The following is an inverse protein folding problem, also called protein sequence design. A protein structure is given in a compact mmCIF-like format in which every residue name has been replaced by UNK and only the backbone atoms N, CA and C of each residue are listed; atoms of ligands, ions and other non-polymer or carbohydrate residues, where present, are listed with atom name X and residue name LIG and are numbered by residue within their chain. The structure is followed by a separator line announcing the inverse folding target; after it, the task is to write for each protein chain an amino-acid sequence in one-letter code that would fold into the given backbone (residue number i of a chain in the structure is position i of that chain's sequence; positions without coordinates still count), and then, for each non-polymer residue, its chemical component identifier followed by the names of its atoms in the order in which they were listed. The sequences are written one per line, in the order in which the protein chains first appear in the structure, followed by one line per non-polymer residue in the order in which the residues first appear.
data_IF_224816794338
#
_entry.id   IF_224816794338
#
_cell.length_a   1.000
_cell.length_b   1.000
_cell.length_c   1.000
_cell.angle_alpha   90.00
_cell.angle_beta   90.00
_cell.angle_gamma   90.00
#
_symmetry.space_group_name_H-M   'P 1'
#
loop_
_entity.id
_entity.type
_entity.pdbx_description
1 polymer ?
#
# COMPACT_ATOMS: atom_id res chain seq x y z
N UNK A 1 -17.22 12.32 15.77
CA UNK A 1 -16.13 12.39 16.28
C UNK A 1 -15.39 11.93 15.20
N UNK A 2 -15.04 12.51 13.88
CA UNK A 2 -14.32 12.28 12.85
C UNK A 2 -13.43 13.09 12.51
N UNK A 3 -13.10 13.99 13.37
CA UNK A 3 -12.03 15.60 13.45
C UNK A 3 -10.68 15.12 13.53
N UNK A 4 -10.00 14.35 13.94
CA UNK A 4 -8.78 13.86 14.39
C UNK A 4 -7.57 14.05 13.17
N UNK A 5 -7.71 13.83 11.51
CA UNK A 5 -6.62 13.82 11.22
C UNK A 5 -6.14 15.10 10.05
N UNK A 6 -6.98 16.34 10.66
CA UNK A 6 -6.31 17.04 9.69
C UNK A 6 -6.34 18.77 10.65
N UNK A 7 -5.42 18.21 11.74
CA UNK A 7 -5.23 19.63 12.32
C UNK A 7 -3.51 19.73 12.20
N UNK A 8 -3.25 21.34 11.92
CA UNK A 8 -1.97 21.57 11.90
C UNK A 8 -1.34 21.85 13.29
N UNK A 9 -1.19 21.24 14.27
CA UNK A 9 -0.43 21.16 15.50
C UNK A 9 0.29 22.45 15.18
N UNK A 10 0.11 23.45 15.37
CA UNK A 10 1.39 24.65 15.97
C UNK A 10 1.92 23.85 17.46
N UNK A 11 3.53 23.91 17.83
CA UNK A 11 4.02 24.19 18.87
C UNK A 11 3.84 23.43 20.22
N UNK A 12 3.64 21.92 19.76
CA UNK A 12 3.57 20.93 20.96
C UNK A 12 4.51 19.56 21.01
N UNK A 13 5.02 20.14 20.10
CA UNK A 13 6.30 18.30 19.97
C UNK A 13 5.50 17.12 19.68
N UNK A 14 4.38 17.33 19.69
CA UNK A 14 3.67 15.80 18.69
C UNK A 14 3.85 16.00 17.46
N UNK A 15 4.34 14.61 16.47
CA UNK A 15 4.12 14.59 15.43
C UNK A 15 2.82 15.45 14.48
N UNK A 16 2.91 15.93 13.49
CA UNK A 16 2.05 16.67 12.99
C UNK A 16 0.82 15.80 12.11
N UNK A 17 0.75 14.04 11.99
CA UNK A 17 0.48 13.81 11.60
C UNK A 17 0.34 11.87 12.85
N UNK A 18 -0.98 11.26 12.49
CA UNK A 18 -0.64 9.99 13.64
C UNK A 18 0.47 8.95 12.94
N UNK A 19 0.38 8.04 13.90
CA UNK A 19 1.11 7.53 13.44
C UNK A 19 0.44 5.89 13.18
N UNK A 20 0.75 5.28 11.90
CA UNK A 20 -0.50 4.50 10.78
C UNK A 20 0.47 3.71 11.01
N UNK A 21 0.38 1.97 11.53
CA UNK A 21 1.06 0.78 11.45
C UNK A 21 -0.10 -0.20 10.33
N UNK A 22 0.07 -0.59 9.18
CA UNK A 22 -0.72 -1.00 8.37
C UNK A 22 -0.48 -2.82 7.96
N UNK A 23 -1.25 -3.64 6.98
CA UNK A 23 -0.73 -4.42 6.58
C UNK A 23 -1.09 -4.56 5.00
N UNK A 24 -0.41 -5.37 3.98
CA UNK A 24 -0.73 -4.89 2.92
C UNK A 24 -0.83 -6.27 2.35
N UNK A 25 -1.26 -6.94 1.00
CA UNK A 25 -1.53 -8.28 0.94
C UNK A 25 -1.11 -8.16 -1.09
N UNK A 26 -0.95 -8.61 -1.61
CA UNK A 26 -1.38 -8.70 -3.44
C UNK A 26 -1.58 -10.01 -3.55
N UNK A 27 -2.60 -10.63 -2.65
CA UNK A 27 -3.25 -11.70 -2.71
C UNK A 27 -2.27 -12.80 -3.10
N UNK A 28 -1.35 -13.06 -2.63
CA UNK A 28 -0.22 -14.56 -2.75
C UNK A 28 -1.04 -15.50 -2.67
N UNK A 29 -0.75 -16.39 -3.88
CA UNK A 29 -1.44 -17.76 -3.68
C UNK A 29 -0.78 -18.44 -2.91
N UNK A 30 -1.80 -18.78 -1.48
CA UNK A 30 -1.00 -19.44 -0.20
C UNK A 30 -1.10 -20.99 -0.87
N UNK A 31 -0.33 -22.05 0.48
CA UNK A 31 -0.48 -23.21 -0.22
C UNK A 31 -1.01 -24.05 0.79
N UNK A 32 -2.01 -25.06 0.71
CA UNK A 32 -1.92 -26.40 1.71
C UNK A 32 -1.26 -26.44 2.47
N UNK A 33 -1.12 -27.27 3.40
CA UNK A 33 0.14 -27.48 5.05
C UNK A 33 0.72 -28.81 3.58
N UNK A 34 0.06 -29.69 2.59
CA UNK A 34 1.15 -30.03 1.71
C UNK A 34 1.87 -30.20 1.07
N UNK A 35 1.70 -28.50 0.69
CA UNK A 35 2.80 -27.14 -0.03
C UNK A 35 2.23 -27.34 -1.26
N UNK A 36 0.62 -28.00 -1.84
CA UNK A 36 0.21 -27.59 -3.19
C UNK A 36 -0.66 -25.96 -2.95
N UNK A 37 -0.38 -25.58 -4.15
CA UNK A 37 -1.07 -24.28 -4.43
C UNK A 37 -2.39 -24.58 -4.63
N UNK A 38 -3.02 -23.40 -3.23
CA UNK A 38 -4.51 -23.30 -3.02
C UNK A 38 -5.09 -22.83 -4.22
N UNK A 39 -6.43 -22.88 -4.57
CA UNK A 39 -7.08 -22.24 -6.05
C UNK A 39 -7.11 -20.70 -5.68
N UNK A 40 -7.73 -20.15 -6.13
CA UNK A 40 -7.62 -18.65 -6.66
C UNK A 40 -8.86 -18.16 -6.04
N UNK A 41 -9.59 -18.89 -5.48
CA UNK A 41 -11.16 -19.09 -4.60
C UNK A 41 -10.92 -19.08 -3.05
N UNK A 42 -10.03 -19.79 -3.12
CA UNK A 42 -9.41 -19.90 -1.91
C UNK A 42 -8.69 -18.82 -1.25
N UNK A 43 -7.74 -18.47 -2.35
CA UNK A 43 -6.23 -17.47 -1.47
C UNK A 43 -7.63 -16.37 -1.33
N UNK A 44 -8.37 -15.67 -2.58
CA UNK A 44 -9.80 -14.71 -2.28
C UNK A 44 -10.28 -14.53 -0.90
N UNK A 45 -10.58 -15.93 -0.64
CA UNK A 45 -11.64 -16.21 0.87
C UNK A 45 -10.55 -16.06 1.91
N UNK A 46 -9.69 -16.51 1.31
CA UNK A 46 -8.33 -16.36 2.96
C UNK A 46 -7.87 -14.97 3.22
N UNK A 47 -8.16 -14.23 1.89
CA UNK A 47 -7.50 -12.43 2.27
C UNK A 47 -8.93 -12.24 3.14
N UNK A 48 -9.90 -11.83 2.46
CA UNK A 48 -11.04 -11.68 3.42
C UNK A 48 -11.06 -12.05 4.81
N UNK A 49 -10.54 -12.96 5.41
CA UNK A 49 -10.27 -13.48 6.60
C UNK A 49 -9.21 -12.81 7.53
N UNK A 50 -7.82 -12.64 6.21
CA UNK A 50 -6.82 -12.35 6.78
C UNK A 50 -7.09 -10.71 7.59
N UNK A 51 -7.89 -9.97 6.33
CA UNK A 51 -8.27 -8.88 6.90
C UNK A 51 -9.36 -8.48 7.72
N UNK A 52 -9.98 -9.64 8.22
CA UNK A 52 -10.68 -9.53 9.36
C UNK A 52 -9.94 -9.67 10.71
N UNK A 53 -9.00 -10.86 10.60
CA UNK A 53 -7.98 -10.91 11.89
C UNK A 53 -7.36 -9.54 11.90
N UNK A 54 -7.10 -8.73 11.03
CA UNK A 54 -6.16 -7.72 11.01
C UNK A 54 -6.36 -6.61 11.59
N UNK A 55 -7.93 -6.45 11.42
CA UNK A 55 -8.74 -5.97 12.69
C UNK A 55 -8.53 -6.16 14.04
N UNK A 56 -8.81 -7.50 14.41
CA UNK A 56 -9.16 -7.99 15.57
C UNK A 56 -7.71 -8.04 16.42
N UNK A 57 -6.45 -8.38 15.85
CA UNK A 57 -5.07 -7.75 16.41
C UNK A 57 -4.63 -6.32 16.31
N UNK A 58 -5.98 -4.83 15.70
CA UNK A 58 -5.31 -4.06 16.19
C UNK A 58 -4.36 -2.77 15.51
N UNK A 59 -4.76 -3.34 14.07
CA UNK A 59 -3.77 -3.15 12.64
C UNK A 59 -4.25 -2.09 12.18
N UNK A 60 -4.34 -0.67 12.54
CA UNK A 60 -4.48 0.57 11.66
C UNK A 60 -5.36 0.25 10.01
N UNK A 61 -4.52 -0.26 9.26
CA UNK A 61 -5.00 -0.03 7.73
C UNK A 61 -4.94 -1.35 7.33
N UNK A 62 -5.38 -2.44 6.36
CA UNK A 62 -5.56 -3.00 5.38
C UNK A 62 -5.20 -3.08 4.22
N UNK A 63 -4.56 -3.03 2.95
CA UNK A 63 -4.52 -3.13 1.77
C UNK A 63 -4.41 -4.24 0.93
N UNK A 64 -4.77 -3.60 -0.31
CA UNK A 64 -5.10 -4.75 -1.32
C UNK A 64 -4.08 -4.14 -2.68
N UNK A 65 -3.38 -4.85 -2.86
CA UNK A 65 -2.92 -4.54 -4.44
C UNK A 65 -2.95 -5.11 -5.63
N UNK A 66 -3.62 -4.70 -6.43
CA UNK A 66 -3.97 -4.75 -7.63
C UNK A 66 -2.84 -5.60 -8.65
N UNK A 67 -3.70 -6.97 -9.08
CA UNK A 67 -2.42 -7.74 -9.72
C UNK A 67 -3.25 -8.91 -10.75
N UNK A 68 -2.86 -9.21 -11.52
CA UNK A 68 -3.30 -10.01 -12.16
C UNK A 68 -2.68 -11.19 -13.04
N UNK A 69 -2.09 -11.72 -12.02
CA UNK A 69 -1.50 -13.09 -12.77
C UNK A 69 -1.70 -14.43 -11.61
N UNK A 70 -1.08 -15.11 -12.09
CA UNK A 70 -1.61 -16.26 -11.19
C UNK A 70 -0.76 -16.82 -9.72
N UNK A 71 0.30 -15.83 -9.38
CA UNK A 71 0.58 -16.18 -8.16
C UNK A 71 -0.02 -15.34 -7.33
N UNK A 72 -0.44 -13.76 -7.94
CA UNK A 72 -1.46 -12.80 -7.36
C UNK A 72 -2.51 -12.86 -7.89
N UNK A 73 -3.36 -13.76 -7.51
CA UNK A 73 -5.10 -13.74 -8.32
C UNK A 73 -5.97 -12.64 -7.63
N UNK A 74 -4.97 -11.17 -7.64
CA UNK A 74 -6.38 -10.29 -6.92
C UNK A 74 -5.94 -9.74 -7.89
N UNK A 75 -7.31 -8.87 -8.99
CA UNK A 75 -7.66 -7.99 -10.38
C UNK A 75 -8.52 -7.27 -9.49
N UNK A 76 -9.33 -7.74 -8.41
CA UNK A 76 -10.65 -7.26 -8.07
C UNK A 76 -10.75 -6.52 -6.57
N UNK A 77 -8.99 -5.79 -6.08
CA UNK A 77 -9.13 -5.86 -4.63
C UNK A 77 -10.15 -4.98 -3.67
N UNK A 78 -10.63 -4.09 -4.73
CA UNK A 78 -11.95 -3.32 -3.90
C UNK A 78 -13.46 -3.95 -3.50
N UNK A 79 -13.57 -5.17 -4.81
CA UNK A 79 -14.42 -6.20 -4.36
C UNK A 79 -14.61 -6.98 -2.78
N UNK A 80 -13.06 -7.47 -2.82
CA UNK A 80 -12.85 -7.93 -1.58
C UNK A 80 -12.93 -6.85 -0.28
N UNK A 81 -12.11 -5.94 -0.64
CA UNK A 81 -12.20 -5.12 0.37
C UNK A 81 -13.85 -4.56 1.30
N UNK A 82 -14.66 -4.42 0.10
CA UNK A 82 -15.86 -4.43 0.69
C UNK A 82 -16.21 -5.46 1.36
N UNK A 83 -15.93 -6.74 1.36
CA UNK A 83 -16.79 -8.11 1.76
C UNK A 83 -15.74 -7.92 3.37
N UNK A 84 -14.37 -7.31 3.42
CA UNK A 84 -13.80 -6.95 4.64
C UNK A 84 -14.57 -6.12 5.38
N UNK A 85 -15.04 -4.73 4.75
CA UNK A 85 -16.03 -3.63 5.03
C UNK A 85 -16.95 -4.27 5.95
N UNK A 86 -17.69 -5.30 5.00
CA UNK A 86 -18.90 -5.57 5.72
C UNK A 86 -18.83 -6.88 7.27
N UNK A 87 -17.56 -6.63 7.74
CA UNK A 87 -17.43 -7.87 8.46
C UNK A 87 -16.26 -6.46 9.47
N UNK A 88 -16.21 -5.83 9.68
CA UNK A 88 -15.40 -4.90 10.11
C UNK A 88 -15.73 -3.33 11.13
N UNK A 89 -15.61 -2.43 11.46
CA UNK A 89 -15.77 -1.59 12.63
C UNK A 89 -14.95 -0.36 12.47
N UNK A 90 -13.58 -0.82 12.57
CA UNK A 90 -12.34 0.17 12.75
C UNK A 90 -11.56 0.23 11.59
N UNK A 91 -11.06 -0.88 11.30
CA UNK A 91 -9.82 -0.88 10.65
C UNK A 91 -10.11 0.21 9.16
N UNK A 92 -9.11 0.91 8.88
CA UNK A 92 -9.14 1.45 7.54
C UNK A 92 -8.68 0.84 6.42
N UNK A 93 -9.22 0.49 5.16
CA UNK A 93 -9.15 -0.11 3.85
C UNK A 93 -8.64 0.41 2.55
N UNK A 94 -7.95 0.06 1.98
CA UNK A 94 -7.24 0.53 0.74
C UNK A 94 -7.01 -0.34 -0.44
N UNK A 95 -6.41 0.05 -1.70
CA UNK A 95 -5.48 -0.45 -2.02
C UNK A 95 -4.16 -0.08 -2.05
N UNK A 96 -3.15 -0.96 -2.38
CA UNK A 96 -1.56 -0.87 -1.72
C UNK A 96 -0.70 -1.78 -3.10
N UNK A 97 -1.38 -1.65 -4.52
CA UNK A 97 -1.84 0.02 -4.83
C UNK A 97 -3.45 -0.64 -6.31
N UNK A 98 -4.26 0.45 -6.57
CA UNK A 98 -4.82 0.51 -7.45
C UNK A 98 -4.08 0.68 -8.94
N UNK A 99 -3.80 0.05 -10.05
CA UNK A 99 -2.83 0.24 -11.10
C UNK A 99 -3.76 1.75 -12.21
N UNK A 100 -3.81 2.83 -11.30
CA UNK A 100 -4.80 3.67 -12.31
C UNK A 100 -3.93 3.72 -14.36
N UNK A 101 -2.76 3.99 -14.42
CA UNK A 101 -2.79 3.39 -15.53
C UNK A 101 -3.47 2.52 -16.30
N UNK A 102 -3.74 1.48 -16.11
CA UNK A 102 -4.58 0.49 -17.05
C UNK A 102 -5.89 0.84 -16.41
N UNK A 103 -6.72 1.70 -15.69
CA UNK A 103 -7.87 1.79 -15.50
C UNK A 103 -8.84 3.42 -15.76
N UNK A 104 -9.92 3.42 -15.55
CA UNK A 104 -10.90 4.40 -15.98
C UNK A 104 -10.79 5.31 -14.30
N UNK A 105 -10.23 6.71 -14.50
CA UNK A 105 -10.56 7.45 -13.25
C UNK A 105 -11.93 7.43 -12.38
N UNK A 106 -13.11 7.58 -13.18
CA UNK A 106 -14.12 7.78 -13.26
C UNK A 106 -14.45 6.36 -12.07
N UNK A 107 -14.20 5.24 -13.12
CA UNK A 107 -14.57 3.65 -12.39
C UNK A 107 -13.72 3.82 -11.10
N UNK A 108 -12.64 3.77 -10.81
CA UNK A 108 -11.79 4.19 -9.53
C UNK A 108 -12.41 5.13 -8.43
N UNK A 109 -13.02 6.09 -8.72
CA UNK A 109 -13.19 7.01 -7.97
C UNK A 109 -14.78 6.67 -6.98
N UNK A 110 -15.61 6.00 -8.11
CA UNK A 110 -17.11 5.17 -8.05
C UNK A 110 -16.60 4.11 -6.98
N UNK A 111 -15.85 2.75 -7.59
CA UNK A 111 -15.17 1.76 -6.43
C UNK A 111 -15.12 2.45 -4.88
N UNK A 112 -14.56 3.39 -4.96
CA UNK A 112 -13.32 3.42 -3.72
C UNK A 112 -14.30 4.69 -2.98
N UNK A 113 -15.17 5.43 -3.78
CA UNK A 113 -16.49 6.11 -3.07
C UNK A 113 -17.52 5.08 -2.73
N UNK A 114 -17.74 4.24 -3.17
CA UNK A 114 -18.66 2.98 -2.82
C UNK A 114 -17.86 2.19 -1.52
N UNK A 115 -16.97 2.35 -1.53
CA UNK A 115 -16.19 1.51 -0.48
C UNK A 115 -16.78 2.45 0.80
N UNK A 116 -15.79 3.48 0.54
CA UNK A 116 -16.18 4.68 1.38
C UNK A 116 -17.46 4.60 2.05
N UNK A 117 -18.78 4.51 1.04
CA UNK A 117 -19.86 4.66 1.91
C UNK A 117 -20.08 3.17 2.89
N UNK A 118 -19.66 2.31 2.37
CA UNK A 118 -20.35 0.65 2.69
C UNK A 118 -19.13 0.73 4.10
N UNK A 119 -18.05 1.38 4.25
CA UNK A 119 -16.94 1.48 5.41
C UNK A 119 -17.29 2.66 6.26
N UNK A 120 -18.50 3.43 6.70
CA UNK A 120 -19.03 5.12 7.39
C UNK A 120 -17.22 5.51 7.62
N UNK A 121 -16.53 5.68 6.03
CA UNK A 121 -15.57 6.66 5.64
C UNK A 121 -14.72 6.16 5.93
N UNK A 122 -14.01 4.38 5.77
CA UNK A 122 -12.76 4.01 6.26
C UNK A 122 -12.20 4.07 5.25
N UNK A 123 -12.38 3.96 3.87
CA UNK A 123 -11.90 3.87 2.39
C UNK A 123 -10.56 4.76 2.61
N UNK A 124 -9.45 3.92 2.18
CA UNK A 124 -8.36 4.81 1.27
C UNK A 124 -8.15 4.75 -0.12
N UNK A 125 -7.52 5.02 -0.68
CA UNK A 125 -6.85 4.59 -2.08
C UNK A 125 -4.88 4.97 -2.25
N UNK A 126 -4.19 4.37 -2.70
CA UNK A 126 -3.22 4.45 -3.31
C UNK A 126 -3.30 4.23 -4.17
N UNK A 127 -2.71 5.12 -5.31
CA UNK A 127 -2.67 5.03 -6.66
C UNK A 127 -1.30 4.74 -7.31
N UNK A 128 -1.36 4.15 -8.21
CA UNK A 128 -0.15 3.44 -8.41
C UNK A 128 0.06 3.69 -9.84
N UNK A 129 1.22 3.54 -10.49
CA UNK A 129 1.52 3.33 -12.44
C UNK A 129 1.34 2.11 -12.51
N UNK A 130 1.68 1.27 -11.88
CA UNK A 130 1.57 -0.29 -11.82
C UNK A 130 3.52 -0.87 -11.86
N UNK A 131 3.71 -1.94 -11.11
CA UNK A 131 5.05 -2.18 -11.33
C UNK A 131 5.04 -3.44 -11.94
N UNK A 132 3.98 -4.09 -12.56
CA UNK A 132 3.91 -4.97 -12.94
C UNK A 132 3.30 -4.67 -14.38
N UNK A 133 3.26 -4.91 -15.64
CA UNK A 133 2.94 -4.55 -17.08
C UNK A 133 1.73 -5.85 -17.55
N UNK A 134 1.30 -7.19 -16.30
CA UNK A 134 0.33 -7.66 -17.00
C UNK A 134 -0.72 -6.93 -17.65
N UNK A 135 -1.42 -5.74 -16.99
CA UNK A 135 -2.50 -4.95 -17.11
C UNK A 135 -2.64 -4.06 -18.31
N UNK A 136 -1.24 -3.81 -18.62
CA UNK A 136 -1.43 -3.06 -20.43
C UNK A 136 -2.02 -4.23 -21.52
N UNK A 137 -1.80 -5.14 -21.33
CA UNK A 137 -1.76 -6.25 -22.95
C UNK A 137 -3.24 -6.55 -22.29
N UNK A 138 -3.39 -6.74 -21.30
CA UNK A 138 -4.79 -7.39 -20.64
C UNK A 138 -6.07 -6.23 -21.19
N UNK A 139 -5.88 -5.20 -20.48
CA UNK A 139 -6.50 -4.17 -21.19
C UNK A 139 -6.43 -2.72 -22.26
N UNK A 140 -5.43 -3.50 -23.13
CA UNK A 140 -5.47 -3.09 -24.62
C UNK A 140 -4.27 -1.37 -24.70
N UNK A 141 -4.02 -1.02 -23.43
CA UNK A 141 -2.95 -0.20 -23.15
C UNK A 141 -1.56 -0.19 -23.57
N UNK A 142 -0.27 0.46 -24.44
CA UNK A 142 0.80 0.38 -24.74
C UNK A 142 1.44 1.13 -23.72
N UNK A 143 2.22 0.09 -23.23
CA UNK A 143 3.75 0.93 -22.74
C UNK A 143 3.93 2.02 -22.84
N UNK A 144 4.26 2.56 -23.94
CA UNK A 144 5.08 3.95 -24.35
C UNK A 144 4.35 4.73 -24.09
N UNK A 145 2.80 4.72 -23.56
CA UNK A 145 1.77 5.65 -23.25
C UNK A 145 2.24 5.74 -21.28
N UNK A 146 2.66 4.80 -20.95
CA UNK A 146 2.52 4.90 -19.44
C UNK A 146 2.93 6.18 -18.57
N UNK A 147 3.39 7.17 -18.86
CA UNK A 147 3.18 7.92 -18.06
C UNK A 147 2.36 9.10 -18.37
N UNK A 148 2.01 9.39 -19.35
CA UNK A 148 0.56 10.20 -20.10
C UNK A 148 -0.80 9.15 -19.74
N UNK A 149 -0.97 8.48 -19.54
CA UNK A 149 -1.49 7.56 -18.98
C UNK A 149 -1.61 7.95 -17.35
N UNK A 150 -0.78 7.75 -16.86
CA UNK A 150 -0.64 8.09 -15.01
C UNK A 150 -1.25 9.34 -14.52
N UNK A 151 -0.14 10.48 -15.64
CA UNK A 151 0.11 11.92 -15.48
C UNK A 151 -1.79 12.40 -15.81
N UNK A 152 -2.68 12.19 -16.66
CA UNK A 152 -3.94 12.69 -17.06
C UNK A 152 -4.60 12.00 -16.27
N UNK A 153 -4.63 10.28 -15.74
CA UNK A 153 -5.21 10.04 -15.31
C UNK A 153 -5.72 10.65 -13.73
N UNK A 154 -4.45 10.66 -13.07
CA UNK A 154 -4.26 10.69 -11.72
C UNK A 154 -5.10 12.40 -11.58
N UNK A 155 -4.82 13.27 -12.64
CA UNK A 155 -5.11 14.83 -12.51
C UNK A 155 -7.00 14.53 -12.53
N UNK A 156 -7.35 13.77 -13.42
CA UNK A 156 -8.96 13.66 -13.71
C UNK A 156 -9.55 13.32 -12.43
N UNK A 157 -8.35 12.16 -11.42
CA UNK A 157 -8.83 11.56 -10.07
C UNK A 157 -8.87 12.81 -9.77
N UNK A 158 -7.83 13.69 -9.31
CA UNK A 158 -7.92 14.95 -8.21
C UNK A 158 -9.26 15.65 -8.62
N UNK A 159 -9.24 16.39 -9.93
CA UNK A 159 -10.68 16.57 -10.24
C UNK A 159 -12.09 16.26 -9.24
N UNK A 160 -11.68 14.52 -9.76
CA UNK A 160 -13.31 14.18 -9.16
C UNK A 160 -13.46 14.33 -7.50
N UNK A 161 -12.22 14.42 -6.88
CA UNK A 161 -12.21 14.11 -5.29
C UNK A 161 -12.72 15.73 -5.09
N UNK A 162 -13.03 16.71 -5.61
CA UNK A 162 -13.13 18.09 -5.52
C UNK A 162 -15.23 18.08 -5.66
N UNK A 163 -15.75 16.91 -5.82
CA UNK A 163 -17.10 17.06 -5.70
C UNK A 163 -17.71 17.70 -6.82
N UNK A 164 -18.87 17.45 -7.29
CA UNK A 164 -19.47 18.27 -8.13
C UNK A 164 -19.08 17.94 -9.82
N UNK A 165 -20.39 17.93 -10.68
CA UNK A 165 -20.03 17.78 -12.10
C UNK A 165 -18.81 18.39 -12.71
N UNK A 166 -17.99 17.54 -13.18
CA UNK A 166 -16.87 17.17 -13.70
C UNK A 166 -16.12 17.94 -15.31
N UNK A 167 -15.82 18.31 -15.50
CA UNK A 167 -15.52 18.60 -17.46
C UNK A 167 -13.95 17.81 -17.47
N UNK A 168 -13.76 17.61 -18.30
CA UNK A 168 -12.62 16.52 -18.68
C UNK A 168 -12.13 16.58 -19.83
N UNK A 169 -10.53 16.95 -20.44
CA UNK A 169 -10.47 16.93 -21.48
C UNK A 169 -8.88 16.61 -21.94
N UNK A 170 -8.91 15.49 -22.14
CA UNK A 170 -7.29 14.54 -22.30
C UNK A 170 -7.23 13.84 -23.65
N UNK A 171 -6.21 13.15 -23.77
CA UNK A 171 -5.95 12.20 -24.98
C UNK A 171 -6.27 10.62 -24.22
N UNK A 172 -6.38 10.22 -23.34
CA UNK A 172 -6.27 8.86 -22.92
C UNK A 172 -7.54 8.47 -22.59
N UNK A 173 -8.60 9.05 -22.83
CA UNK A 173 -9.76 8.95 -22.77
C UNK A 173 -11.01 9.99 -23.49
N UNK A 174 -12.12 9.74 -23.29
CA UNK A 174 -13.37 10.06 -24.04
C UNK A 174 -13.33 11.78 -22.94
N UNK A 175 -13.76 13.04 -23.33
CA UNK A 175 -13.90 13.62 -22.91
C UNK A 175 -15.16 13.96 -22.00
N UNK A 176 -15.14 14.32 -20.83
CA UNK A 176 -16.15 14.85 -19.98
C UNK A 176 -17.29 16.12 -20.00
N UNK A 177 -18.20 16.31 -19.99
CA UNK A 177 -19.13 17.70 -19.96
C UNK A 177 -20.21 18.16 -19.18
N UNK A 178 -19.57 18.45 -18.02
CA UNK A 178 -19.80 19.04 -16.80
C UNK A 178 -21.10 18.01 -16.41
N UNK A 179 -20.40 16.58 -16.14
CA UNK A 179 -20.76 15.26 -16.06
C UNK A 179 -20.90 15.36 -14.80
N UNK A 180 -22.09 14.98 -13.74
CA UNK A 180 -22.25 14.14 -12.36
C UNK A 180 -21.59 12.99 -12.49
N UNK A 181 -20.69 12.53 -11.30
CA UNK A 181 -20.36 11.48 -11.03
C UNK A 181 -20.98 10.83 -9.62
N UNK A 182 -21.12 9.73 -9.44
CA UNK A 182 -22.18 9.35 -8.36
C UNK A 182 -21.18 8.16 -8.10
N UNK A 183 -21.55 7.64 -6.33
CA UNK A 183 -21.86 8.51 -5.28
C UNK A 183 -20.97 9.20 -4.89
N UNK A 184 -21.72 10.77 -4.34
CA UNK A 184 -20.88 11.71 -3.79
C UNK A 184 -20.24 10.78 -2.41
N UNK A 185 -19.42 11.65 -1.80
CA UNK A 185 -18.44 11.41 -0.56
C UNK A 185 -19.98 11.80 0.54
N UNK A 186 -19.78 11.35 1.77
CA UNK A 186 -21.04 11.53 2.55
C UNK A 186 -20.06 13.44 3.34
N UNK A 187 -21.08 14.19 4.03
CA UNK A 187 -20.81 14.84 4.31
C UNK A 187 -19.85 14.60 5.63
N UNK A 188 -18.50 15.31 5.82
CA UNK A 188 -17.64 15.15 6.70
C UNK A 188 -16.40 14.02 6.22
N UNK A 189 -16.96 12.84 5.54
CA UNK A 189 -15.89 11.61 4.69
C UNK A 189 -14.94 12.49 3.99
N UNK A 190 -14.13 12.02 3.77
CA UNK A 190 -12.81 12.03 3.01
C UNK A 190 -12.40 10.76 1.67
N UNK A 191 -12.05 10.90 1.06
CA UNK A 191 -11.16 9.72 0.18
C UNK A 191 -10.26 10.10 0.01
N UNK A 192 -9.47 9.69 1.14
CA UNK A 192 -7.81 9.74 1.46
C UNK A 192 -6.96 8.95 0.88
N UNK A 193 -6.03 9.65 -0.01
CA UNK A 193 -5.70 9.34 -1.20
C UNK A 193 -4.05 9.72 -1.79
N UNK A 194 -3.78 8.48 -1.75
CA UNK A 194 -1.84 8.65 -1.47
C UNK A 194 -1.24 8.19 -3.15
N UNK A 195 -0.18 8.52 -3.54
CA UNK A 195 1.00 8.09 -4.97
C UNK A 195 1.83 7.01 -4.10
N UNK A 196 1.94 5.89 -4.77
CA UNK A 196 2.92 5.04 -4.43
C UNK A 196 4.24 5.24 -5.33
N UNK A 197 5.18 5.16 -4.57
CA UNK A 197 6.50 6.00 -5.27
C UNK A 197 7.79 4.86 -4.96
N UNK A 198 8.43 4.12 -6.07
CA UNK A 198 9.62 3.53 -6.38
C UNK A 198 10.85 4.08 -6.44
N UNK A 199 10.45 5.23 -6.38
CA UNK A 199 12.05 6.27 -6.62
C UNK A 199 12.14 6.78 -7.78
N UNK A 200 10.67 7.57 -8.26
CA UNK A 200 10.79 8.77 -9.17
C UNK A 200 10.67 10.01 -8.73
N UNK A 201 11.60 11.07 -9.25
CA UNK A 201 11.70 12.30 -8.11
C UNK A 201 10.40 12.73 -9.10
N UNK A 202 9.75 12.71 -10.51
CA UNK A 202 8.69 13.24 -10.67
C UNK A 202 7.29 12.88 -10.46
N UNK A 203 7.49 11.51 -9.89
CA UNK A 203 6.33 10.79 -8.83
C UNK A 203 5.56 11.66 -7.50
N UNK A 204 7.17 11.95 -7.13
CA UNK A 204 6.95 12.69 -5.68
C UNK A 204 6.56 14.16 -6.42
N UNK A 205 7.08 14.82 -7.12
CA UNK A 205 6.74 16.34 -7.22
C UNK A 205 4.99 16.24 -7.80
N UNK A 206 4.83 15.01 -8.78
CA UNK A 206 3.48 14.61 -9.22
C UNK A 206 1.98 14.71 -7.88
N UNK A 207 3.07 13.91 -6.42
CA UNK A 207 1.97 13.90 -5.57
C UNK A 207 1.52 15.37 -4.47
N UNK A 208 2.76 16.07 -4.70
CA UNK A 208 3.03 17.10 -3.75
C UNK A 208 1.59 18.11 -4.48
N UNK A 209 2.11 18.21 -6.33
CA UNK A 209 1.12 19.27 -7.33
C UNK A 209 -0.23 18.61 -6.73
N UNK A 210 -0.49 17.83 -6.85
CA UNK A 210 -2.11 17.17 -6.62
C UNK A 210 -2.27 17.45 -5.35
N UNK A 211 -2.06 16.95 -4.35
CA UNK A 211 -1.95 17.04 -2.89
C UNK A 211 -2.37 15.77 -2.45
N UNK A 212 -1.78 14.63 -2.81
CA UNK A 212 -1.90 13.23 -2.67
C UNK A 212 -0.93 13.08 -1.24
N UNK A 213 -0.54 12.11 -0.80
CA UNK A 213 -0.05 11.66 0.34
C UNK A 213 0.88 10.78 -0.24
N UNK A 214 2.13 10.56 0.63
CA UNK A 214 3.43 10.01 -0.41
C UNK A 214 3.75 8.68 0.21
N UNK A 215 2.93 7.61 -0.92
CA UNK A 215 3.98 6.31 -0.42
C UNK A 215 4.88 5.78 -0.82
N UNK A 216 6.05 5.42 0.15
CA UNK A 216 7.25 5.36 -0.37
C UNK A 216 7.34 3.29 -0.65
N UNK A 217 7.38 3.23 -1.78
CA UNK A 217 7.88 1.40 -2.38
C UNK A 217 8.85 1.27 -1.98
N UNK A 218 9.63 0.73 -0.56
CA UNK A 218 11.08 0.29 -0.91
C UNK A 218 10.78 -1.18 -0.76
N UNK A 219 10.93 -1.81 -2.05
CA UNK A 219 11.38 -3.27 -1.76
C UNK A 219 12.45 -3.88 -2.08
N UNK A 220 13.52 -2.75 -1.47
CA UNK A 220 14.63 -3.80 -1.70
C UNK A 220 15.84 -2.77 -1.51
N UNK A 221 17.35 -3.07 -1.41
CA UNK A 221 18.51 -2.22 -0.99
C UNK A 221 18.05 -1.47 0.19
N UNK A 222 18.61 -0.43 0.30
CA UNK A 222 19.08 0.49 1.99
C UNK A 222 17.21 1.57 1.60
N UNK A 223 16.49 1.48 2.61
CA UNK A 223 15.56 2.33 3.31
C UNK A 223 15.66 3.63 3.06
N UNK A 224 17.29 4.38 3.93
CA UNK A 224 17.76 5.38 3.92
C UNK A 224 18.09 6.41 2.48
N UNK A 225 17.79 5.95 1.51
CA UNK A 225 18.50 6.15 -0.08
C UNK A 225 17.03 6.86 -0.23
N UNK A 226 16.01 6.78 0.45
CA UNK A 226 14.54 7.18 0.01
C UNK A 226 14.55 8.27 1.09
N UNK A 227 15.07 8.72 1.70
CA UNK A 227 14.70 9.94 2.23
C UNK A 227 15.23 11.48 1.65
N UNK A 228 16.14 11.61 0.55
CA UNK A 228 15.80 12.64 0.02
C UNK A 228 14.67 12.65 -1.03
N UNK A 229 13.72 11.59 -1.03
CA UNK A 229 12.23 11.67 -1.62
C UNK A 229 11.21 12.31 -0.49
N UNK A 230 11.73 12.31 0.17
CA UNK A 230 10.77 12.91 1.81
C UNK A 230 10.72 14.28 1.96
N UNK A 231 12.12 14.33 1.73
CA UNK A 231 12.31 15.79 1.71
C UNK A 231 11.86 16.48 0.66
N UNK A 232 11.77 16.25 -0.58
CA UNK A 232 12.06 16.55 -1.70
C UNK A 232 10.29 16.61 -1.64
N UNK A 233 9.55 16.20 -1.04
CA UNK A 233 7.71 15.71 -1.22
C UNK A 233 7.35 16.98 -0.66
N UNK A 234 8.31 17.78 1.20
CA UNK A 234 7.77 18.64 2.01
C UNK A 234 8.27 20.02 1.25
N UNK A 235 9.60 19.85 0.51
CA UNK A 235 9.67 20.75 -0.14
C UNK A 235 8.74 21.15 -1.30
N UNK A 236 8.31 20.24 -2.68
CA UNK A 236 7.48 20.40 -3.40
C UNK A 236 5.90 21.30 -2.59
N UNK A 237 5.56 20.32 -1.75
CA UNK A 237 4.32 20.77 -0.86
C UNK A 237 4.10 22.37 -1.09
N UNK A 238 5.05 23.15 -0.17
CA UNK A 238 5.51 24.52 0.11
C UNK A 238 5.54 25.24 -1.41
N UNK A 239 6.14 24.69 -2.36
CA UNK A 239 6.25 25.33 -3.46
C UNK A 239 4.91 25.55 -4.02
N UNK A 240 4.04 24.48 -4.41
CA UNK A 240 3.03 24.59 -4.68
C UNK A 240 1.84 25.27 -3.57
N UNK A 241 2.55 25.79 -2.68
CA UNK A 241 1.21 26.63 -1.63
C UNK A 241 0.89 25.57 -1.02
N UNK A 242 0.86 24.17 -0.52
CA UNK A 242 -0.24 23.35 -0.09
C UNK A 242 0.48 23.10 1.58
N UNK A 243 -0.59 22.45 2.31
CA UNK A 243 0.23 22.34 3.84
C UNK A 243 0.97 20.73 3.96
N UNK A 244 1.54 20.50 4.62
CA UNK A 244 2.65 19.90 4.57
C UNK A 244 1.68 18.17 4.84
N UNK A 245 2.09 16.72 4.54
CA UNK A 245 1.00 15.83 3.75
C UNK A 245 1.98 14.36 4.55
N UNK A 246 1.33 13.98 5.13
CA UNK A 246 1.96 12.79 5.79
C UNK A 246 2.76 11.73 4.41
N UNK A 247 4.14 11.46 4.67
CA UNK A 247 4.64 10.18 4.41
C UNK A 247 4.51 8.82 4.90
N UNK A 248 4.52 7.50 4.08
CA UNK A 248 4.55 6.49 4.30
C UNK A 248 5.11 5.90 3.78
N UNK A 249 5.80 4.49 4.49
CA UNK A 249 6.65 3.50 3.82
C UNK A 249 5.73 2.25 3.56
N UNK A 250 6.15 1.53 2.57
CA UNK A 250 5.69 0.15 2.10
C UNK A 250 6.50 -0.66 1.99
N UNK A 251 7.18 -2.05 2.86
CA UNK A 251 8.21 -2.60 2.43
C UNK A 251 7.65 -4.34 2.90
N UNK A 252 8.32 -4.97 2.19
CA UNK A 252 7.69 -6.73 2.30
C UNK A 252 8.46 -7.07 3.17
N UNK A 253 8.11 -8.07 4.07
CA UNK A 253 8.03 -8.71 5.44
C UNK A 253 7.78 -10.30 5.91
N UNK A 254 8.12 -10.46 6.64
CA UNK A 254 7.45 -11.93 7.83
C UNK A 254 7.65 -11.68 9.02
N UNK A 255 6.94 -12.17 10.16
CA UNK A 255 6.97 -12.21 11.79
C UNK A 255 6.77 -13.66 11.91
N UNK A 256 7.56 -13.64 12.57
CA UNK A 256 7.55 -15.25 13.29
C UNK A 256 8.12 -15.10 14.84
N UNK A 257 7.59 -16.09 15.47
CA UNK A 257 7.70 -16.20 17.20
C UNK A 257 9.63 -15.79 17.35
N UNK A 258 10.60 -16.11 16.74
CA UNK A 258 11.65 -16.08 16.31
C UNK A 258 12.56 -15.48 15.15
N UNK A 259 13.84 -15.06 15.32
CA UNK A 259 14.39 -14.86 14.14
C UNK A 259 14.50 -15.94 12.92
N UNK A 260 14.80 -16.88 13.52
CA UNK A 260 15.70 -18.22 12.80
C UNK A 260 14.23 -18.17 12.22
N UNK A 261 13.49 -18.09 12.63
CA UNK A 261 11.91 -19.26 12.03
C UNK A 261 11.40 -18.52 10.98
N UNK A 262 11.41 -17.19 11.72
CA UNK A 262 10.79 -16.21 10.17
C UNK A 262 11.73 -16.10 9.35
N UNK A 263 13.27 -16.18 9.30
CA UNK A 263 14.33 -16.36 8.06
C UNK A 263 13.75 -17.92 7.28
N UNK A 264 13.54 -18.57 7.91
CA UNK A 264 13.51 -20.39 7.41
C UNK A 264 12.35 -20.41 7.02
N UNK A 265 11.29 -19.83 7.33
CA UNK A 265 9.75 -19.90 6.85
C UNK A 265 9.53 -19.13 5.42
N UNK A 266 10.06 -17.35 5.47
CA UNK A 266 10.14 -16.71 4.36
C UNK A 266 11.33 -16.50 3.43
N UNK A 267 12.62 -17.17 3.81
CA UNK A 267 13.14 -17.05 2.31
C UNK A 267 13.29 -18.37 1.46
N UNK A 268 12.86 -19.49 1.04
CA UNK A 268 12.39 -20.13 0.21
C UNK A 268 10.85 -19.57 -0.69
N UNK A 269 10.20 -19.28 0.09
CA UNK A 269 9.00 -18.51 -0.94
C UNK A 269 9.19 -17.26 -1.54
N UNK A 270 10.11 -16.42 -0.60
CA UNK A 270 10.73 -15.25 -1.24
C UNK A 270 11.83 -15.67 -2.31
N UNK A 271 12.53 -16.54 -2.26
CA UNK A 271 13.28 -16.59 -3.24
C UNK A 271 12.29 -17.31 -4.94
N UNK A 272 11.44 -17.63 -4.33
CA UNK A 272 10.62 -18.43 -5.42
C UNK A 272 9.97 -17.38 -6.08
N UNK A 273 9.35 -16.60 -5.39
CA UNK A 273 8.58 -15.44 -5.76
C UNK A 273 9.63 -14.01 -6.48
N UNK A 274 10.62 -14.24 -6.30
CA UNK A 274 11.37 -13.06 -7.12
C UNK A 274 11.94 -13.76 -8.32
N UNK A 275 12.18 -15.13 -7.99
CA UNK A 275 12.41 -15.63 -9.63
C UNK A 275 11.52 -16.20 -10.21
N UNK A 276 10.06 -16.00 -9.64
CA UNK A 276 9.12 -15.79 -11.23
C UNK A 276 9.25 -14.38 -11.46
N UNK A 277 8.94 -12.96 -10.77
CA UNK A 277 8.96 -11.66 -11.11
C UNK A 277 10.48 -11.24 -11.82
N UNK A 278 11.35 -11.92 -11.56
CA UNK A 278 12.42 -11.57 -11.97
C UNK A 278 12.55 -11.67 -13.52
N UNK A 279 11.89 -12.66 -14.71
CA UNK A 279 11.56 -13.03 -15.73
C UNK A 279 10.92 -11.93 -16.20
N UNK A 280 10.14 -11.40 -16.04
CA UNK A 280 8.98 -10.02 -16.60
C UNK A 280 10.03 -8.51 -16.00
N UNK A 281 10.99 -8.73 -15.02
CA UNK A 281 11.46 -7.54 -14.97
C UNK A 281 12.94 -7.40 -14.85
N UNK A 282 13.63 -8.27 -15.34
CA UNK A 282 14.70 -8.14 -15.83
C UNK A 282 15.95 -8.35 -13.84
N UNK A 283 15.19 -8.51 -12.92
CA UNK A 283 16.00 -8.39 -11.22
C UNK A 283 16.77 -10.48 -11.42
N UNK A 284 17.70 -9.58 -10.38
CA UNK A 284 18.69 -10.85 -10.13
C UNK A 284 18.27 -11.50 -9.42
N UNK A 285 18.13 -13.23 -9.07
CA UNK A 285 17.60 -14.12 -8.41
C UNK A 285 18.51 -14.37 -6.98
N UNK A 286 17.68 -13.73 -5.55
CA UNK A 286 18.59 -13.63 -4.93
C UNK A 286 19.11 -14.66 -4.13
N UNK A 287 20.84 -14.57 -3.56
CA UNK A 287 20.98 -15.45 -3.34
C UNK A 287 20.81 -16.00 -1.41
N UNK A 288 21.56 -16.28 -0.55
CA UNK A 288 21.56 -16.38 0.91
C UNK A 288 22.21 -14.87 1.03
N UNK A 289 23.11 -14.93 0.64
CA UNK A 289 23.92 -13.52 0.97
C UNK A 289 23.35 -11.92 0.93
N UNK A 290 22.77 -12.11 -0.09
CA UNK A 290 21.79 -10.79 -0.68
C UNK A 290 21.03 -10.94 0.36
N UNK A 291 20.30 -12.12 0.41
CA UNK A 291 18.70 -12.04 1.83
C UNK A 291 19.09 -11.77 2.96
N UNK A 292 20.68 -12.13 3.54
CA UNK A 292 21.35 -11.71 4.79
C UNK A 292 21.06 -10.27 4.82
N UNK A 293 21.75 -10.11 3.73
CA UNK A 293 22.04 -7.69 3.79
C UNK A 293 20.41 -7.55 4.00
N UNK A 294 19.17 -7.85 3.15
CA UNK A 294 18.33 -6.90 2.95
C UNK A 294 17.07 -7.66 4.37
N UNK A 295 17.33 -8.46 5.03
CA UNK A 295 17.04 -8.95 6.31
C UNK A 295 17.33 -8.14 7.71
N UNK A 296 19.01 -7.78 7.31
CA UNK A 296 19.72 -7.35 7.94
C UNK A 296 19.26 -5.52 8.44
N UNK A 297 19.49 -5.24 9.51
CA UNK A 297 19.42 -3.79 9.97
C UNK A 297 18.91 -2.58 8.71
N UNK A 298 20.01 -3.07 7.92
CA UNK A 298 20.01 -1.93 6.80
C UNK A 298 19.21 -2.11 5.42
N UNK A 299 18.81 -3.13 5.21
CA UNK A 299 18.03 -3.73 3.74
C UNK A 299 16.65 -3.35 4.46
N UNK A 300 16.08 -3.84 3.17
CA UNK A 300 15.04 -3.54 2.74
C UNK A 300 13.07 -4.19 3.68
N UNK A 301 13.77 -5.40 3.62
CA UNK A 301 13.17 -6.54 4.50
C UNK A 301 12.60 -6.85 5.55
N UNK A 302 11.25 -6.95 6.02
CA UNK A 302 11.09 -6.46 7.34
C UNK A 302 10.75 -8.38 7.98
N UNK A 303 11.82 -9.01 8.18
CA UNK A 303 11.92 -10.21 8.42
C UNK A 303 12.43 -10.40 10.04
N UNK A 304 11.65 -11.43 10.56
CA UNK A 304 12.10 -11.54 11.89
C UNK A 304 11.34 -11.95 13.21
N UNK A 305 11.32 -11.65 14.40
CA UNK A 305 10.90 -11.80 15.40
C UNK A 305 10.33 -10.31 15.50
N UNK A 306 9.22 -10.40 16.59
CA UNK A 306 8.71 -8.86 16.78
C UNK A 306 8.97 -7.76 17.13
N UNK A 307 10.29 -8.31 18.19
CA UNK A 307 11.06 -7.23 18.52
C UNK A 307 12.19 -6.39 17.51
N UNK A 308 13.11 -7.41 16.77
CA UNK A 308 13.54 -7.15 15.49
C UNK A 308 13.06 -6.50 14.34
N UNK A 309 11.49 -6.74 14.22
CA UNK A 309 10.64 -6.35 12.77
C UNK A 309 10.30 -5.18 13.80
N UNK A 310 9.88 -4.83 14.93
CA UNK A 310 9.67 -3.28 15.18
C UNK A 310 10.84 -1.72 15.29
N UNK A 311 12.20 -2.63 15.87
CA UNK A 311 13.15 -2.06 15.48
C UNK A 311 13.63 -1.40 14.61
N UNK A 312 13.49 -2.13 13.40
CA UNK A 312 13.34 -1.99 12.19
C UNK A 312 12.77 -0.64 11.42
N UNK A 313 11.60 -1.23 11.86
CA UNK A 313 10.30 -0.03 11.46
C UNK A 313 10.34 1.22 12.16
N UNK A 314 10.52 1.46 13.48
CA UNK A 314 10.68 2.58 13.84
C UNK A 314 12.34 3.33 13.72
N UNK A 315 13.51 2.40 13.02
CA UNK A 315 14.50 3.23 12.58
C UNK A 315 14.20 3.61 11.38
N UNK A 316 13.65 2.87 10.51
CA UNK A 316 13.07 3.49 9.49
C UNK A 316 11.89 5.04 8.97
N UNK A 317 11.32 4.62 9.59
CA UNK A 317 10.05 5.49 10.30
C UNK A 317 11.33 6.69 10.46
N UNK A 318 11.59 7.15 11.43
CA UNK A 318 12.57 8.66 11.61
C UNK A 318 13.66 8.67 10.45
N UNK A 319 14.37 7.45 10.16
CA UNK A 319 14.88 8.39 8.86
C UNK A 319 14.65 8.86 7.69
N UNK A 320 12.98 8.06 7.83
CA UNK A 320 12.69 9.08 6.33
C UNK A 320 11.48 9.77 7.05
N UNK A 321 11.63 10.67 8.00
CA UNK A 321 10.84 11.36 8.60
C UNK A 321 9.03 10.97 8.39
N UNK A 322 8.71 9.35 8.30
CA UNK A 322 7.33 9.08 7.34
C UNK A 322 6.39 8.57 9.10
N UNK A 323 5.29 8.80 9.23
CA UNK A 323 4.33 8.67 10.04
C UNK A 323 3.55 7.63 9.93
N UNK A 324 3.53 6.40 8.59
CA UNK A 324 2.75 5.29 8.43
C UNK A 324 3.81 4.15 7.49
N UNK A 325 3.85 2.71 8.14
CA UNK A 325 4.26 1.96 8.09
C UNK A 325 3.54 0.76 7.21
N UNK A 326 3.15 0.55 6.10
CA UNK A 326 2.73 -1.15 5.82
C UNK A 326 3.44 -2.24 5.02
N UNK A 327 3.01 -3.26 6.05
CA UNK A 327 3.96 -4.42 5.96
C UNK A 327 3.24 -5.34 4.63
N UNK A 328 4.12 -5.29 4.03
CA UNK A 328 3.41 -6.56 3.05
C UNK A 328 3.98 -7.59 3.60
N UNK A 329 2.93 -8.54 4.18
CA UNK A 329 3.26 -9.24 5.18
C UNK A 329 3.00 -10.76 3.89
N UNK A 330 3.99 -11.64 4.45
CA UNK A 330 4.37 -13.28 3.17
C UNK A 330 4.98 -12.81 2.41
N UNK A 331 4.93 -13.97 1.31
CA UNK A 331 5.68 -13.98 0.03
C UNK A 331 5.31 -15.46 -0.19
N UNK A 332 4.95 -16.17 -1.33
CA UNK A 332 4.25 -16.71 -2.79
C UNK A 332 3.79 -17.92 -1.73
N UNK A 333 4.02 -18.71 -2.06
CA UNK A 333 3.62 -20.07 -0.99
C UNK A 333 3.21 -20.50 0.24
N UNK A 334 3.53 -18.86 0.99
CA UNK A 334 3.30 -19.68 2.47
C UNK A 334 2.00 -20.13 2.82
N UNK A 335 1.79 -20.66 3.89
CA UNK A 335 0.59 -21.78 4.32
C UNK A 335 -0.41 -20.30 4.86
N UNK A 336 -2.04 -20.56 4.75
CA UNK A 336 -2.68 -19.55 5.25
C UNK A 336 -2.67 -19.37 6.77
N UNK A 337 -2.07 -20.43 7.48
CA UNK A 337 -1.77 -20.61 8.96
C UNK A 337 -1.02 -19.63 9.49
N UNK A 338 0.55 -19.61 8.59
CA UNK A 338 1.60 -19.22 8.79
C UNK A 338 0.85 -17.42 8.90
N UNK A 339 0.44 -17.10 7.66
CA UNK A 339 0.09 -15.75 7.44
C UNK A 339 -1.11 -14.85 8.50
N UNK A 340 -1.70 -15.73 9.11
CA UNK A 340 -2.41 -15.45 10.64
C UNK A 340 -1.56 -15.57 11.48
N UNK A 341 -1.10 -16.47 11.69
CA UNK A 341 0.01 -15.71 12.85
C UNK A 341 1.16 -14.83 12.77
N UNK A 342 1.33 -14.86 11.33
CA UNK A 342 2.23 -13.18 11.14
C UNK A 342 0.90 -11.91 11.54
N UNK A 343 0.16 -12.11 10.91
CA UNK A 343 -0.79 -11.12 11.18
C UNK A 343 -0.77 -10.63 12.59
N UNK A 344 -1.47 -12.05 13.42
CA UNK A 344 -1.26 -11.90 15.26
C UNK A 344 -0.36 -11.31 15.57
N UNK A 345 0.90 -11.64 15.19
CA UNK A 345 2.49 -11.19 16.38
C UNK A 345 2.62 -9.59 15.51
N UNK A 346 1.83 -9.26 14.54
CA UNK A 346 2.23 -8.20 13.87
C UNK A 346 0.98 -6.52 14.77
N UNK A 347 0.25 -7.41 14.95
CA UNK A 347 -1.28 -6.65 15.75
C UNK A 347 -0.64 -6.32 17.38
N UNK A 348 -0.73 -7.23 17.41
CA UNK A 348 -0.07 -7.52 19.12
C UNK A 348 1.50 -7.60 19.57
N UNK A 349 1.75 -7.68 18.51
CA UNK A 349 3.36 -7.94 19.49
C UNK A 349 4.24 -6.73 18.69
N UNK A 350 3.97 -6.07 17.36
CA UNK A 350 5.01 -5.30 16.86
C UNK A 350 4.48 -3.93 16.73
N UNK A 351 3.03 -3.52 16.62
CA UNK A 351 2.42 -2.42 16.82
C UNK A 351 2.56 -1.47 18.12
N UNK A 352 2.30 -2.16 19.12
CA UNK A 352 2.48 -1.32 20.59
C UNK A 352 4.48 -1.64 21.24
N UNK A 353 5.09 -2.34 20.68
CA UNK A 353 6.79 -2.02 20.61
C UNK A 353 7.01 -0.97 19.34
N UNK A 354 6.39 -0.74 18.21
CA UNK A 354 6.35 0.50 17.27
C UNK A 354 6.23 1.56 18.09
N UNK A 355 4.78 1.67 18.70
CA UNK A 355 4.39 2.95 18.98
C UNK A 355 4.89 3.49 20.41
N UNK A 356 5.63 2.13 21.02
CA UNK A 356 6.42 2.95 22.39
C UNK A 356 8.13 3.62 22.13
N UNK A 357 8.13 2.38 20.78
CA UNK A 357 9.85 3.25 20.41
C UNK A 357 9.73 4.45 19.79
N UNK A 358 8.79 4.73 19.12
CA UNK A 358 8.53 6.25 18.47
C UNK A 358 7.84 7.50 19.42
N UNK A 359 7.91 6.60 20.65
CA UNK A 359 7.31 8.00 21.58
C UNK A 359 9.17 8.45 22.02
N UNK A 360 10.30 8.42 22.25
CA UNK A 360 11.23 8.15 22.64
C UNK A 360 12.00 8.88 21.67
#
# INVERSE_FOLDING_TARGET
MADHLLNPAAATGEPAFPLVLGLDTFGDRTSSPSGEPLSHAQTVRNVVEQGVLAEQAGVDFFGIGEHHTDYFPMPAGDVVLAAIAARTEHIHLGSAVTVLSSDDPVRVFQRYSTLNALSNGRAEVILGRGSSIESFPLFGYDLADYEQLFEEKTALFAQLLQGGPVSWQGTTRPALRNQEVVPHLEDGYRLSTWIGVGGSPQSVIRAARLGFSLMLAIIGGRPARFAPFAALFQQALANFGKPPLPVGVHGPGHVAPTDDQAHDEFWPHWRELIRLVAVERGFAVPTEESFAFETGPQGALYVGSPETVAQKIATNLRTLSATRFDLKYGAGGLSHETLMTNIELYGHQVIPRVRELMKD
#
